data_IF_099952466621
#
_entry.id   IF_099952466621
#
_cell.length_a   1.000
_cell.length_b   1.000
_cell.length_c   1.000
_cell.angle_alpha   90.00
_cell.angle_beta   90.00
_cell.angle_gamma   90.00
#
_symmetry.space_group_name_H-M   'P 1'
#
loop_
_entity.id
_entity.type
_entity.pdbx_description
1 polymer ?
#
# COMPACT_ATOMS: atom_id res chain seq x y z
N UNK A 1 5.74 16.79 -13.12
CA UNK A 1 4.56 17.88 -12.53
C UNK A 1 4.23 17.86 -10.86
N UNK A 2 4.34 19.07 -10.70
CA UNK A 2 4.65 19.16 -9.36
C UNK A 2 2.97 19.27 -8.96
N UNK A 3 2.21 19.59 -9.74
CA UNK A 3 0.50 19.34 -9.57
C UNK A 3 0.45 17.66 -8.96
N UNK A 4 1.03 16.78 -9.62
CA UNK A 4 0.49 15.23 -9.08
C UNK A 4 0.51 15.15 -7.96
N UNK A 5 1.53 15.51 -7.24
CA UNK A 5 1.60 15.43 -5.89
C UNK A 5 0.96 16.41 -4.91
N UNK A 6 0.12 16.31 -4.20
CA UNK A 6 -0.78 16.55 -3.18
C UNK A 6 0.00 15.91 -1.69
N UNK A 7 0.77 17.13 -1.04
CA UNK A 7 0.74 16.05 0.48
C UNK A 7 -0.22 15.12 1.36
N UNK A 8 -1.54 16.14 1.68
CA UNK A 8 -2.95 15.73 1.27
C UNK A 8 -3.35 14.07 1.18
N UNK A 9 -2.88 13.59 0.11
CA UNK A 9 -3.17 12.53 -0.57
C UNK A 9 -2.63 11.56 -0.45
N UNK A 10 -3.44 10.12 0.18
CA UNK A 10 -3.24 9.42 0.61
C UNK A 10 -2.78 8.48 -0.47
N UNK A 11 -1.47 8.15 -0.95
CA UNK A 11 -0.98 7.23 -2.43
C UNK A 11 -0.58 5.89 -2.04
N UNK A 12 -1.25 4.99 -2.51
CA UNK A 12 -1.16 3.28 -2.15
C UNK A 12 -0.48 3.07 -3.31
N UNK A 13 0.06 1.86 -3.35
CA UNK A 13 0.52 1.19 -4.21
C UNK A 13 -0.31 0.68 -5.16
N UNK A 14 -1.54 0.75 -5.15
CA UNK A 14 -2.48 0.61 -6.73
C UNK A 14 -2.09 1.82 -7.43
N UNK A 15 -2.11 3.33 -6.86
CA UNK A 15 -1.47 4.21 -7.46
C UNK A 15 -0.40 4.23 -8.52
N UNK A 16 0.75 3.36 -7.89
CA UNK A 16 2.03 3.88 -8.31
C UNK A 16 1.98 2.25 -9.58
N UNK A 17 1.30 2.09 -9.40
CA UNK A 17 0.98 0.60 -10.06
C UNK A 17 0.32 0.93 -11.46
N UNK A 18 -0.70 1.79 -11.00
CA UNK A 18 -1.24 2.18 -12.20
C UNK A 18 -0.55 3.07 -13.09
N UNK A 19 0.16 3.85 -12.38
CA UNK A 19 1.59 4.95 -13.23
C UNK A 19 2.40 3.95 -14.22
N UNK A 20 2.85 2.61 -13.34
CA UNK A 20 3.62 2.20 -14.63
C UNK A 20 3.15 0.95 -15.66
N UNK A 21 1.85 1.16 -15.35
CA UNK A 21 0.91 0.43 -16.69
C UNK A 21 1.08 1.38 -17.58
N UNK A 22 1.03 2.37 -17.25
CA UNK A 22 0.31 3.55 -18.16
C UNK A 22 1.55 3.78 -18.90
N UNK A 23 3.01 4.07 -17.96
CA UNK A 23 4.61 4.27 -18.59
C UNK A 23 4.49 2.77 -19.57
N UNK A 24 4.19 1.75 -19.28
CA UNK A 24 4.48 0.76 -19.82
C UNK A 24 3.68 0.04 -21.17
N UNK A 25 2.32 1.19 -21.00
CA UNK A 25 1.36 0.92 -22.06
C UNK A 25 0.61 -0.28 -22.09
N UNK A 26 0.47 -0.66 -20.50
CA UNK A 26 -0.15 -2.05 -20.70
C UNK A 26 -1.27 -1.72 -19.96
N UNK A 27 -2.92 -2.74 -19.88
CA UNK A 27 -4.08 -2.67 -19.53
C UNK A 27 -3.66 -3.58 -18.71
N UNK A 28 -5.10 -3.41 -17.97
CA UNK A 28 -5.36 -4.20 -16.49
C UNK A 28 -5.26 -5.56 -17.00
N UNK A 29 -5.67 -5.61 -18.13
CA UNK A 29 -5.80 -7.09 -18.72
C UNK A 29 -4.56 -7.76 -18.83
N UNK A 30 -3.53 -6.90 -19.14
CA UNK A 30 -2.22 -7.31 -19.83
C UNK A 30 -1.64 -7.95 -18.14
N UNK A 31 -1.76 -7.22 -16.99
CA UNK A 31 -1.17 -7.84 -16.27
C UNK A 31 -1.90 -8.78 -15.66
N UNK A 32 -2.82 -8.41 -15.42
CA UNK A 32 -3.71 -9.93 -14.59
C UNK A 32 -3.06 -11.42 -15.27
N UNK A 33 -3.03 -11.00 -16.59
CA UNK A 33 -2.52 -12.00 -17.71
C UNK A 33 -0.80 -12.55 -17.16
N UNK A 34 0.03 -11.03 -16.93
CA UNK A 34 1.19 -11.45 -16.38
C UNK A 34 1.87 -12.43 -14.83
N UNK A 35 0.59 -11.83 -14.25
CA UNK A 35 0.76 -12.39 -12.75
C UNK A 35 0.05 -13.44 -12.98
N UNK A 36 -1.09 -14.10 -13.69
CA UNK A 36 -2.19 -15.43 -13.19
C UNK A 36 -2.82 -14.81 -12.04
N UNK A 37 -3.79 -13.52 -12.23
CA UNK A 37 -4.57 -13.24 -11.37
C UNK A 37 -5.65 -12.83 -12.13
N UNK A 38 -6.94 -13.03 -11.51
CA UNK A 38 -8.02 -12.57 -12.14
C UNK A 38 -8.24 -11.35 -12.10
N UNK A 39 -9.43 -10.82 -13.28
CA UNK A 39 -8.95 -9.40 -13.50
C UNK A 39 -9.75 -8.51 -12.36
N UNK A 40 -10.49 -9.26 -11.33
CA UNK A 40 -10.97 -8.70 -10.28
C UNK A 40 -10.23 -8.18 -9.18
N UNK A 41 -9.64 -9.57 -8.94
CA UNK A 41 -8.18 -9.33 -7.76
C UNK A 41 -7.16 -8.12 -8.19
N UNK A 42 -7.48 -7.76 -9.70
CA UNK A 42 -6.39 -6.91 -9.96
C UNK A 42 -7.06 -5.72 -9.85
N UNK A 43 -7.72 -5.65 -10.14
CA UNK A 43 -8.28 -4.13 -10.10
C UNK A 43 -8.66 -3.77 -8.32
N UNK A 44 -9.54 -4.68 -7.46
CA UNK A 44 -9.10 -4.95 -6.37
C UNK A 44 -7.98 -4.02 -5.94
N UNK A 45 -6.37 -4.81 -6.23
CA UNK A 45 -5.37 -3.95 -6.12
C UNK A 45 -4.63 -2.73 -6.46
N UNK A 46 -5.70 -2.45 -7.51
CA UNK A 46 -5.50 -1.36 -8.35
C UNK A 46 -6.03 -0.38 -7.73
N UNK A 47 -6.67 -0.61 -7.31
CA UNK A 47 -7.94 0.60 -6.05
C UNK A 47 -7.45 0.53 -4.88
N UNK A 48 -6.74 0.06 -4.21
CA UNK A 48 -5.89 -0.19 -3.09
C UNK A 48 -7.48 -0.60 -1.73
N UNK A 49 -8.30 -1.23 -2.63
CA UNK A 49 -9.21 -2.27 -2.18
C UNK A 49 -8.28 -2.96 -0.95
N UNK A 50 -7.35 -3.85 -1.67
CA UNK A 50 -7.12 -5.49 -0.95
C UNK A 50 -5.83 -4.79 -0.60
N UNK A 51 -5.30 -5.46 0.37
CA UNK A 51 -3.79 -5.80 1.37
C UNK A 51 -2.81 -6.58 -0.35
N UNK A 52 -1.81 -5.70 -0.11
CA UNK A 52 -0.27 -6.43 -1.02
C UNK A 52 0.03 -7.63 0.00
N UNK A 53 -0.23 -8.78 -0.37
CA UNK A 53 0.65 -9.77 0.20
C UNK A 53 1.49 -10.21 0.16
N UNK A 54 2.64 -11.17 0.69
CA UNK A 54 4.16 -11.60 0.14
C UNK A 54 4.14 -11.89 -1.19
N UNK A 55 2.73 -13.03 -1.46
CA UNK A 55 2.87 -13.50 -3.00
C UNK A 55 2.20 -12.57 -4.01
N UNK A 56 1.47 -11.22 -3.68
CA UNK A 56 1.42 -10.68 -4.86
C UNK A 56 2.28 -9.41 -5.04
N UNK A 57 3.58 -9.50 -3.90
CA UNK A 57 4.56 -8.46 -3.91
C UNK A 57 5.39 -9.18 -4.83
N UNK A 58 5.49 -10.62 -4.88
CA UNK A 58 6.68 -10.96 -5.42
C UNK A 58 6.46 -11.11 -7.26
N UNK A 59 4.98 -11.68 -7.19
CA UNK A 59 4.75 -11.40 -8.37
C UNK A 59 5.26 -9.68 -8.98
N UNK A 60 4.53 -9.11 -8.29
CA UNK A 60 5.08 -7.34 -8.78
C UNK A 60 6.31 -7.24 -9.17
N UNK A 61 7.20 -7.70 -8.56
CA UNK A 61 8.38 -7.76 -8.91
C UNK A 61 8.80 -8.20 -9.84
N UNK A 62 8.74 -9.10 -9.87
CA UNK A 62 8.49 -9.80 -11.70
C UNK A 62 8.26 -9.14 -12.49
N UNK A 63 7.03 -8.55 -12.37
CA UNK A 63 5.96 -8.31 -13.72
C UNK A 63 6.31 -6.84 -14.20
N UNK A 64 6.85 -5.80 -12.67
CA UNK A 64 7.45 -4.54 -13.12
C UNK A 64 8.14 -3.93 -12.27
N UNK A 65 9.53 -4.80 -11.54
CA UNK A 65 10.88 -4.56 -11.14
C UNK A 65 10.67 -3.81 -9.96
N UNK A 66 10.52 -3.00 -8.91
CA UNK A 66 9.93 -2.92 -8.21
C UNK A 66 10.36 -3.71 -7.24
N UNK A 67 10.91 -4.01 -5.88
CA UNK A 67 11.11 -4.80 -5.01
C UNK A 67 10.31 -5.55 -4.38
N UNK A 68 10.56 -6.48 -3.76
CA UNK A 68 9.06 -7.10 -3.06
C UNK A 68 8.64 -6.32 -2.03
N UNK A 69 9.68 -5.93 -1.24
CA UNK A 69 10.05 -5.11 0.12
C UNK A 69 9.30 -4.02 0.14
N UNK A 70 9.17 -2.80 -1.23
CA UNK A 70 8.84 -1.51 -1.74
C UNK A 70 7.46 -2.02 -1.84
N UNK A 71 6.69 -2.40 -2.03
CA UNK A 71 5.52 -2.85 -2.57
C UNK A 71 4.88 -2.88 -1.38
N UNK A 72 5.45 -4.18 -0.26
CA UNK A 72 5.34 -4.30 0.85
C UNK A 72 4.84 -2.69 1.89
N UNK A 73 6.16 -2.13 1.93
CA UNK A 73 6.49 -0.94 2.34
C UNK A 73 4.96 0.23 2.19
N UNK A 74 4.94 0.24 0.55
CA UNK A 74 4.05 1.33 0.33
C UNK A 74 2.76 0.50 0.72
N UNK A 75 2.24 -0.45 0.64
CA UNK A 75 1.21 -0.56 1.73
C UNK A 75 1.33 -0.41 2.38
N UNK A 76 2.01 -1.17 3.53
CA UNK A 76 2.08 -0.91 4.49
C UNK A 76 1.63 0.91 5.15
N UNK A 77 2.44 2.05 4.72
CA UNK A 77 2.86 3.03 5.11
C UNK A 77 1.75 3.84 4.28
N UNK A 78 0.66 2.90 3.17
CA UNK A 78 -1.12 3.70 3.09
C UNK A 78 -1.72 3.03 3.93
N UNK A 79 -1.43 2.10 4.42
CA UNK A 79 -2.55 1.53 5.36
C UNK A 79 -2.69 2.28 6.43
N UNK A 80 -1.56 2.66 7.58
CA UNK A 80 -1.28 2.93 8.53
C UNK A 80 -1.63 4.55 8.40
N UNK A 81 -1.15 5.39 7.53
CA UNK A 81 -1.90 6.28 7.02
C UNK A 81 -3.51 6.53 6.99
N UNK A 82 -3.61 5.87 6.72
CA UNK A 82 -5.64 5.14 6.42
C UNK A 82 -6.03 5.28 7.55
N UNK A 83 -5.83 3.92 8.14
CA UNK A 83 -6.29 3.66 9.50
C UNK A 83 -5.94 4.74 10.81
N UNK A 84 -4.76 5.20 10.70
CA UNK A 84 -4.24 6.12 11.93
C UNK A 84 -5.57 6.98 12.31
N UNK A 85 -5.38 6.16 13.96
CA UNK A 85 -6.38 6.51 14.93
C UNK A 85 -5.64 7.20 15.99
N UNK A 86 -5.86 8.53 15.83
CA UNK A 86 -5.18 9.05 16.73
C UNK A 86 -5.46 9.00 18.28
N UNK A 87 -6.99 8.90 18.32
CA UNK A 87 -7.39 8.59 19.68
C UNK A 87 -6.70 7.15 20.39
N UNK A 88 -6.50 6.44 19.42
CA UNK A 88 -6.49 5.05 20.14
C UNK A 88 -5.00 4.94 20.33
N UNK A 89 -4.22 5.72 19.72
CA UNK A 89 -2.49 5.51 19.86
C UNK A 89 -2.38 6.85 20.74
N UNK A 90 -3.19 7.75 21.21
CA UNK A 90 -3.05 8.42 22.30
C UNK A 90 -3.43 7.88 23.80
N UNK A 91 -4.59 7.21 23.88
CA UNK A 91 -4.71 6.38 24.49
C UNK A 91 -3.77 5.31 25.05
N UNK A 92 -3.08 4.42 23.85
CA UNK A 92 -2.05 3.56 24.41
C UNK A 92 -0.55 4.62 25.32
N UNK A 93 -0.89 5.62 24.72
CA UNK A 93 1.06 6.47 25.15
C UNK A 93 0.33 6.49 26.55
N UNK A 94 -0.64 7.16 26.54
CA UNK A 94 -1.16 7.41 27.93
C UNK A 94 -1.39 6.38 28.93
N UNK A 95 -1.96 5.39 28.42
CA UNK A 95 -1.37 3.46 29.18
C UNK A 95 -0.23 3.61 29.29
N UNK A 96 0.65 3.73 28.45
CA UNK A 96 2.08 3.28 28.83
C UNK A 96 2.79 3.92 29.58
N UNK A 97 2.24 5.45 29.59
CA UNK A 97 3.24 6.62 30.21
C UNK A 97 2.46 6.13 31.86
N UNK A 98 1.22 5.76 32.22
CA UNK A 98 0.85 5.77 33.21
C UNK A 98 1.74 4.60 34.21
N UNK A 99 1.79 3.40 33.18
CA UNK A 99 2.17 2.09 34.14
C UNK A 99 4.08 2.24 33.79
N UNK A 100 4.72 2.94 33.31
CA UNK A 100 5.89 3.00 33.43
C UNK A 100 6.41 4.06 34.94
N UNK A 101 5.20 4.98 35.49
CA UNK A 101 5.28 5.55 36.67
C UNK A 101 4.63 4.87 37.88
N UNK A 102 4.25 4.05 37.48
CA UNK A 102 3.40 3.92 38.83
C UNK A 102 4.02 3.26 39.87
N UNK A 103 4.26 3.15 40.88
CA UNK A 103 5.56 2.63 42.06
C UNK A 103 4.76 0.95 42.51
N UNK A 104 5.60 0.29 42.09
CA UNK A 104 5.54 -1.10 42.29
C UNK A 104 5.32 -1.40 43.84
#
# INVERSE_FOLDING_TARGET
MAERYKPHINIGPGDIIRDELAALNWTQEDLSSIMGMTPKAINEILTNKSAITIETARLLNKALGPSAQFWLNADASYRLRLKSDHKNEKEAETKANIYKYMPI
#
